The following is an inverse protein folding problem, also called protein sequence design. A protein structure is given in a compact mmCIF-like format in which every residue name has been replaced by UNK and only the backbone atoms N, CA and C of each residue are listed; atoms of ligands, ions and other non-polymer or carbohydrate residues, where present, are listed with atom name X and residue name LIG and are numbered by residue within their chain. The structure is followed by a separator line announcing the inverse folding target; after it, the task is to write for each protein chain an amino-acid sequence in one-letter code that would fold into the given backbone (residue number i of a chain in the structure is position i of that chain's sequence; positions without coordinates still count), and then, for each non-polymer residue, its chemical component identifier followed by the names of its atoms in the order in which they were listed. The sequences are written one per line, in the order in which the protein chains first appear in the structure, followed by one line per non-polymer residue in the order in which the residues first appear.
data_IF_703476927857
#
_entry.id   IF_703476927857
#
_cell.length_a   1.000
_cell.length_b   1.000
_cell.length_c   1.000
_cell.angle_alpha   90.00
_cell.angle_beta   90.00
_cell.angle_gamma   90.00
#
_symmetry.space_group_name_H-M   'P 1'
#
loop_
_entity.id
_entity.type
_entity.pdbx_description
1 polymer ?
#
# COMPACT_ATOMS: atom_id res chain seq x y z
N UNK A 1 -17.91 16.11 -11.13
CA UNK A 1 -18.85 15.88 -10.13
C UNK A 1 -18.83 16.70 -9.17
N UNK A 2 -17.39 16.71 -8.28
CA UNK A 2 -17.16 17.66 -7.64
C UNK A 2 -17.76 19.16 -8.13
N UNK A 3 -17.64 19.90 -9.10
CA UNK A 3 -18.04 21.04 -9.50
C UNK A 3 -19.80 21.31 -8.77
N UNK A 4 -20.35 20.23 -9.45
CA UNK A 4 -21.49 20.02 -9.75
C UNK A 4 -22.35 19.79 -7.90
N UNK A 5 -21.60 19.47 -7.04
CA UNK A 5 -21.43 18.53 -5.68
C UNK A 5 -21.63 20.12 -4.76
N UNK A 6 -20.31 21.11 -5.37
CA UNK A 6 -20.18 22.21 -4.86
C UNK A 6 -21.44 23.15 -4.84
N UNK A 7 -22.61 23.50 -5.92
CA UNK A 7 -22.75 24.05 -6.77
C UNK A 7 -24.66 23.64 -5.83
N UNK A 8 -24.64 22.57 -5.12
CA UNK A 8 -25.40 21.96 -4.55
C UNK A 8 -26.88 21.41 -5.88
N UNK A 9 -26.21 21.04 -6.77
CA UNK A 9 -27.22 20.60 -7.73
C UNK A 9 -27.54 19.27 -7.11
N UNK A 10 -26.47 18.16 -6.76
CA UNK A 10 -26.77 17.05 -6.44
C UNK A 10 -27.37 17.09 -5.44
N UNK A 11 -28.60 16.36 -5.16
CA UNK A 11 -29.20 15.81 -3.67
C UNK A 11 -28.66 14.65 -3.33
N UNK A 12 -28.09 14.01 -3.85
CA UNK A 12 -27.80 12.41 -3.04
C UNK A 12 -26.49 12.27 -3.48
N UNK A 13 -24.99 12.14 -3.03
CA UNK A 13 -23.93 11.86 -3.38
C UNK A 13 -23.58 10.89 -2.15
N UNK A 14 -23.05 9.26 -3.11
CA UNK A 14 -22.41 8.49 -2.04
C UNK A 14 -21.15 8.48 -2.62
N UNK A 15 -20.18 8.40 -1.52
CA UNK A 15 -18.70 7.95 -1.68
C UNK A 15 -18.12 7.69 -0.08
N UNK A 16 -17.03 7.16 -0.72
CA UNK A 16 -15.75 6.88 0.76
C UNK A 16 -15.52 8.17 2.10
N UNK A 17 -15.09 7.34 2.41
CA UNK A 17 -14.64 7.88 4.32
C UNK A 17 -13.76 9.46 3.10
N UNK A 18 -12.95 9.13 2.27
CA UNK A 18 -12.22 10.41 1.71
C UNK A 18 -12.92 11.35 1.25
N UNK A 19 -14.34 11.84 1.30
CA UNK A 19 -15.17 12.65 1.15
C UNK A 19 -15.18 13.37 2.77
N UNK A 20 -15.06 12.85 3.44
CA UNK A 20 -14.64 13.62 5.10
C UNK A 20 -13.93 14.54 4.95
N UNK A 21 -12.83 14.25 4.63
CA UNK A 21 -11.62 14.88 4.16
C UNK A 21 -11.13 15.81 2.87
N UNK A 22 -11.75 15.76 1.66
CA UNK A 22 -11.20 16.71 1.32
C UNK A 22 -12.22 17.80 0.58
N UNK A 23 -13.25 17.59 0.40
CA UNK A 23 -14.37 18.64 -0.69
C UNK A 23 -15.09 19.37 0.51
N UNK A 24 -15.33 20.71 0.31
CA UNK A 24 -16.41 21.66 0.73
C UNK A 24 -17.75 20.79 -0.11
N UNK A 25 -17.94 20.08 0.76
CA UNK A 25 -19.67 19.91 0.04
C UNK A 25 -20.78 20.43 1.16
N UNK A 26 -22.10 21.21 0.38
CA UNK A 26 -22.82 21.63 1.35
C UNK A 26 -23.70 20.22 2.00
N UNK A 27 -23.48 19.97 2.62
CA UNK A 27 -24.39 18.69 3.24
C UNK A 27 -25.07 18.85 4.80
N UNK A 28 -26.03 18.84 4.29
CA UNK A 28 -27.52 19.23 5.39
C UNK A 28 -27.51 17.73 6.31
N UNK A 29 -27.77 16.27 5.56
CA UNK A 29 -27.56 14.72 6.29
C UNK A 29 -26.58 14.17 6.13
N UNK A 30 -25.65 13.59 6.95
CA UNK A 30 -24.55 12.03 6.69
C UNK A 30 -25.32 11.09 7.10
N UNK A 31 -25.21 10.14 6.09
CA UNK A 31 -25.63 8.61 6.20
C UNK A 31 -24.85 7.42 6.19
N UNK A 32 -24.36 6.85 7.57
CA UNK A 32 -23.68 5.74 7.31
C UNK A 32 -23.89 4.51 6.87
N UNK A 33 -23.45 4.23 5.77
CA UNK A 33 -24.29 2.78 5.68
C UNK A 33 -23.69 1.95 6.47
N UNK A 34 -22.86 2.11 7.33
CA UNK A 34 -22.23 1.24 8.20
C UNK A 34 -21.26 1.22 8.98
N UNK A 35 -20.97 1.05 10.55
CA UNK A 35 -20.17 1.37 11.24
C UNK A 35 -18.75 0.48 11.04
N UNK A 36 -18.41 0.05 10.36
CA UNK A 36 -17.32 -1.02 10.18
C UNK A 36 -16.68 -0.20 8.67
N UNK A 37 -15.57 -0.80 8.34
CA UNK A 37 -15.24 -0.82 7.25
C UNK A 37 -13.31 -1.20 6.57
N UNK A 38 -13.25 -1.76 5.76
CA UNK A 38 -11.30 -2.60 5.60
C UNK A 38 -10.85 -1.26 5.45
N UNK A 39 -9.38 -1.46 6.71
CA UNK A 39 -8.31 -0.68 6.77
C UNK A 39 -7.08 -1.41 5.83
N UNK A 40 -7.54 -1.85 4.94
CA UNK A 40 -6.30 -2.36 3.80
C UNK A 40 -5.83 -3.94 4.33
N UNK A 41 -6.43 -4.31 6.04
CA UNK A 41 -5.86 -5.79 6.18
C UNK A 41 -7.06 -6.58 6.92
N UNK A 42 -7.96 -5.94 7.52
CA UNK A 42 -9.43 -6.57 8.17
C UNK A 42 -10.40 -5.55 8.13
N UNK A 43 -11.08 -6.04 8.53
CA UNK A 43 -12.47 -5.24 8.31
C UNK A 43 -12.45 -4.75 9.80
N UNK A 44 -12.86 -3.81 10.70
CA UNK A 44 -12.64 -3.40 12.02
C UNK A 44 -13.98 -2.14 11.80
N UNK A 45 -14.54 -1.58 13.02
CA UNK A 45 -15.17 -0.43 13.64
C UNK A 45 -14.30 0.45 13.29
N UNK A 46 -15.41 1.60 12.45
CA UNK A 46 -15.01 2.61 12.40
C UNK A 46 -14.20 3.40 13.59
N UNK A 47 -13.13 4.25 13.50
CA UNK A 47 -12.31 5.23 14.50
C UNK A 47 -13.20 6.16 15.04
N UNK A 48 -13.29 6.80 16.21
CA UNK A 48 -13.73 8.08 16.80
C UNK A 48 -13.41 8.90 15.85
N UNK A 49 -11.94 9.49 15.19
CA UNK A 49 -11.83 10.09 14.39
C UNK A 49 -12.08 10.24 13.03
N UNK A 50 -12.51 9.09 12.33
CA UNK A 50 -12.99 8.25 11.63
C UNK A 50 -14.76 9.22 11.33
N UNK A 51 -15.33 8.42 12.57
CA UNK A 51 -16.60 8.94 12.33
C UNK A 51 -16.95 10.94 12.64
N UNK A 52 -16.09 11.37 13.60
CA UNK A 52 -16.32 12.49 13.95
C UNK A 52 -16.24 13.44 12.25
N UNK A 53 -14.75 13.33 11.83
CA UNK A 53 -14.53 13.70 10.64
C UNK A 53 -15.82 13.65 9.26
N UNK A 54 -16.30 12.05 9.38
CA UNK A 54 -17.69 12.41 8.40
C UNK A 54 -19.08 12.88 8.92
N UNK A 55 -19.10 12.76 10.30
CA UNK A 55 -20.24 13.24 10.65
C UNK A 55 -20.40 14.57 10.94
N UNK A 56 -19.10 15.69 11.36
CA UNK A 56 -18.85 16.84 10.95
C UNK A 56 -19.25 17.35 10.33
N UNK A 57 -19.29 16.81 8.81
CA UNK A 57 -19.81 17.51 7.71
C UNK A 57 -21.57 17.98 7.31
N UNK A 58 -22.40 16.94 8.30
CA UNK A 58 -23.21 17.60 8.56
C UNK A 58 -24.23 18.75 9.22
N UNK A 59 -24.87 19.52 8.47
CA UNK A 59 -25.41 20.82 8.21
C UNK A 59 -23.79 21.89 7.90
N UNK A 60 -24.78 22.94 7.69
CA UNK A 60 -23.96 24.18 7.32
C UNK A 60 -23.84 24.96 8.03
N UNK A 61 -23.22 25.91 8.55
CA UNK A 61 -22.90 26.84 9.50
C UNK A 61 -23.59 28.18 8.07
N UNK A 62 -24.76 28.67 9.00
CA UNK A 62 -25.57 29.78 9.01
C UNK A 62 -26.90 29.70 7.66
N UNK A 63 -26.78 28.41 7.24
CA UNK A 63 -27.71 27.75 6.38
C UNK A 63 -28.75 26.77 6.91
N UNK A 64 -27.73 25.61 7.88
CA UNK A 64 -28.92 24.97 8.97
C UNK A 64 -28.92 25.04 10.02
N UNK A 65 -30.11 24.77 10.52
CA UNK A 65 -30.13 25.19 12.25
C UNK A 65 -29.53 23.36 13.33
N UNK A 66 -29.75 22.63 12.49
CA UNK A 66 -28.98 21.68 12.71
C UNK A 66 -28.82 20.29 12.01
N UNK A 67 -27.69 19.79 12.12
CA UNK A 67 -26.82 18.98 10.83
C UNK A 67 -27.77 17.32 11.66
N UNK A 68 -27.87 16.86 10.51
CA UNK A 68 -28.95 15.39 10.72
C UNK A 68 -27.53 14.26 10.61
N UNK A 69 -27.18 13.55 11.47
CA UNK A 69 -26.41 12.09 11.38
C UNK A 69 -27.33 10.75 11.93
N UNK A 70 -27.11 9.94 10.59
CA UNK A 70 -27.71 8.24 10.71
C UNK A 70 -26.91 7.64 10.30
N UNK A 71 -27.56 6.30 11.04
CA UNK A 71 -26.27 5.03 11.12
C UNK A 71 -27.63 3.71 10.58
N UNK A 72 -27.22 3.14 9.57
CA UNK A 72 -27.83 2.21 8.58
C UNK A 72 -27.54 1.61 10.07
N UNK A 73 -28.98 0.34 10.48
CA UNK A 73 -28.64 -1.07 11.20
C UNK A 73 -28.00 -2.37 9.94
N UNK A 74 -27.55 -2.68 10.69
CA UNK A 74 -27.29 -4.22 9.82
C UNK A 74 -28.41 -4.96 9.70
N UNK A 75 -27.82 -5.34 8.27
CA UNK A 75 -29.17 -6.10 7.49
C UNK A 75 -30.34 -7.24 8.49
N UNK A 76 -29.46 -8.45 8.62
CA UNK A 76 -29.88 -9.37 9.63
C UNK A 76 -30.40 -8.64 10.73
N UNK A 77 -30.21 -7.71 11.40
CA UNK A 77 -30.47 -6.84 12.62
C UNK A 77 -32.14 -6.53 11.89
N UNK A 78 -32.34 -5.60 10.81
CA UNK A 78 -33.47 -4.97 10.25
C UNK A 78 -34.40 -6.25 9.64
N UNK A 79 -33.72 -7.21 9.89
CA UNK A 79 -34.79 -8.40 9.57
C UNK A 79 -35.33 -9.35 10.57
N UNK A 80 -34.28 -9.17 11.74
CA UNK A 80 -34.77 -9.57 12.90
C UNK A 80 -35.98 -8.66 13.50
N UNK A 81 -35.57 -7.28 13.73
CA UNK A 81 -36.61 -6.11 13.85
C UNK A 81 -38.09 -6.65 13.59
N UNK A 82 -38.15 -6.75 12.53
CA UNK A 82 -39.15 -7.00 11.26
C UNK A 82 -39.99 -8.31 11.63
N UNK A 83 -39.49 -9.23 11.30
CA UNK A 83 -39.79 -10.74 12.59
C UNK A 83 -40.31 -10.49 13.54
N UNK A 84 -39.73 -9.90 14.54
CA UNK A 84 -40.29 -9.23 16.34
C UNK A 84 -41.43 -8.42 15.88
N UNK A 85 -41.36 -7.61 14.73
CA UNK A 85 -42.90 -6.77 15.06
C UNK A 85 -43.83 -7.64 14.70
N UNK A 86 -43.77 -8.58 13.28
CA UNK A 86 -44.57 -9.24 13.06
C UNK A 86 -45.10 -10.04 14.29
N UNK A 87 -44.18 -10.88 14.93
CA UNK A 87 -44.92 -11.61 15.96
C UNK A 87 -45.47 -10.83 16.95
N UNK A 88 -45.37 -9.84 17.40
CA UNK A 88 -46.27 -8.86 18.09
C UNK A 88 -45.77 -9.54 19.77
N UNK A 89 -46.86 -9.22 20.50
CA UNK A 89 -46.91 -9.49 22.35
C UNK A 89 -46.92 -10.69 22.35
N UNK A 90 -46.97 -11.54 21.35
CA UNK A 90 -47.43 -13.31 21.69
C UNK A 90 -46.15 -13.77 21.88
N UNK A 91 -45.78 -14.19 23.51
CA UNK A 91 -44.85 -14.88 23.75
C UNK A 91 -44.58 -16.34 23.50
N UNK A 92 -45.63 -16.82 22.30
CA UNK A 92 -44.84 -18.50 22.20
C UNK A 92 -44.31 -18.34 20.78
N UNK A 93 -44.54 -16.75 20.57
CA UNK A 93 -44.18 -16.60 18.43
C UNK A 93 -42.85 -15.99 18.72
N UNK A 94 -42.92 -15.52 19.91
CA UNK A 94 -41.49 -14.67 20.14
C UNK A 94 -40.17 -15.44 20.65
N UNK A 95 -40.95 -16.92 21.27
CA UNK A 95 -40.25 -18.00 21.69
C UNK A 95 -39.36 -18.69 20.35
N UNK A 96 -40.77 -18.99 19.63
CA UNK A 96 -40.04 -20.00 18.27
C UNK A 96 -39.46 -18.99 17.50
N UNK A 97 -38.99 -17.94 17.45
CA UNK A 97 -38.54 -16.82 16.25
C UNK A 97 -37.27 -17.22 16.44
N UNK A 98 -36.57 -18.33 15.00
CA UNK A 98 -35.33 -18.00 14.81
C UNK A 98 -34.23 -16.62 14.24
N UNK A 99 -33.87 -15.87 14.79
CA UNK A 99 -32.82 -15.08 15.03
C UNK A 99 -31.84 -15.35 13.40
N UNK A 100 -32.08 -14.54 12.41
CA UNK A 100 -30.96 -14.62 11.69
C UNK A 100 -29.88 -14.14 12.51
N UNK A 101 -28.31 -15.12 12.20
CA UNK A 101 -27.12 -14.68 12.41
C UNK A 101 -26.13 -14.00 11.96
N UNK A 102 -25.64 -13.32 12.07
CA UNK A 102 -24.22 -12.04 11.39
C UNK A 102 -23.51 -13.33 10.39
N UNK A 103 -23.44 -12.67 9.24
CA UNK A 103 -22.45 -13.50 8.35
C UNK A 103 -20.72 -13.68 8.75
N UNK A 104 -20.48 -14.66 8.41
CA UNK A 104 -18.85 -15.34 8.86
C UNK A 104 -18.16 -14.09 8.85
N UNK A 105 -17.41 -13.72 9.52
CA UNK A 105 -16.26 -12.50 9.93
C UNK A 105 -16.99 -11.25 9.77
N UNK A 106 -18.43 -11.09 10.00
CA UNK A 106 -19.01 -10.02 9.83
C UNK A 106 -18.39 -9.20 11.44
N UNK A 107 -17.76 -7.78 11.05
CA UNK A 107 -17.87 -6.87 12.20
C UNK A 107 -19.09 -6.68 12.90
N UNK A 108 -19.51 -7.01 14.13
CA UNK A 108 -20.95 -6.63 14.73
C UNK A 108 -20.63 -4.80 15.28
N UNK A 109 -21.86 -4.32 14.51
CA UNK A 109 -22.30 -2.70 14.95
C UNK A 109 -23.43 -2.49 15.52
N UNK A 110 -24.12 -1.58 15.97
CA UNK A 110 -25.61 -1.80 16.73
C UNK A 110 -25.26 -0.23 17.44
N UNK A 111 -26.70 0.30 17.92
CA UNK A 111 -27.06 1.00 18.27
C UNK A 111 -25.71 1.82 19.45
N UNK A 112 -25.40 0.86 19.94
CA UNK A 112 -24.33 0.74 21.38
C UNK A 112 -23.10 1.36 20.74
N UNK A 113 -22.89 0.69 19.47
CA UNK A 113 -21.26 1.15 18.55
C UNK A 113 -21.58 2.79 18.18
N UNK A 114 -22.89 2.80 17.62
CA UNK A 114 -23.16 4.53 17.27
C UNK A 114 -23.02 5.20 18.69
N UNK A 115 -23.78 5.15 19.53
CA UNK A 115 -23.35 5.70 21.19
C UNK A 115 -22.20 6.03 21.23
N UNK A 116 -21.14 4.68 21.11
CA UNK A 116 -19.91 4.74 21.79
C UNK A 116 -18.97 5.77 20.46
N UNK A 117 -19.45 5.99 19.33
CA UNK A 117 -18.68 6.79 18.24
C UNK A 117 -19.06 8.25 18.71
N UNK A 118 -20.04 8.27 19.00
CA UNK A 118 -20.28 9.99 19.55
C UNK A 118 -19.97 10.30 20.58
N UNK A 119 -19.52 9.87 21.42
CA UNK A 119 -19.33 10.09 22.74
C UNK A 119 -17.94 9.91 23.03
N UNK A 120 -17.35 9.36 21.96
CA UNK A 120 -15.78 8.91 21.84
C UNK A 120 -14.72 10.47 22.02
N UNK A 121 -13.54 10.58 23.22
CA UNK A 121 -13.24 10.97 22.90
C UNK A 121 -12.85 11.73 21.59
N UNK A 122 -11.65 13.05 21.20
CA UNK A 122 -10.92 12.96 19.87
C UNK A 122 -9.82 12.25 20.53
N UNK A 123 -9.05 11.89 19.25
CA UNK A 123 -8.02 11.12 19.02
C UNK A 123 -6.72 11.81 19.61
N UNK A 124 -5.96 11.84 20.27
CA UNK A 124 -4.62 13.14 20.11
C UNK A 124 -4.03 12.23 19.05
N UNK A 125 -2.97 13.57 18.72
CA UNK A 125 -1.89 13.49 17.58
C UNK A 125 -1.12 12.87 18.24
N UNK A 126 -0.67 12.06 17.08
CA UNK A 126 0.43 11.04 17.39
C UNK A 126 1.92 10.81 16.12
N UNK A 127 2.60 11.12 16.41
CA UNK A 127 3.83 10.83 15.85
C UNK A 127 4.22 9.38 15.13
N UNK A 128 3.99 9.59 13.74
CA UNK A 128 4.34 8.69 12.75
C UNK A 128 5.90 9.24 12.35
N UNK A 129 6.60 9.99 12.73
CA UNK A 129 8.26 10.08 12.42
C UNK A 129 8.73 8.42 11.88
N UNK A 130 9.63 8.41 11.03
CA UNK A 130 10.48 7.17 10.89
C UNK A 130 11.72 7.62 10.01
N UNK A 131 12.56 7.27 11.03
CA UNK A 131 14.06 7.45 10.14
C UNK A 131 14.16 6.41 8.73
N UNK A 132 14.06 6.74 7.51
CA UNK A 132 14.48 5.55 6.40
C UNK A 132 16.17 5.80 6.28
N UNK A 133 16.41 5.15 5.22
CA UNK A 133 17.88 5.23 4.91
C UNK A 133 17.99 6.33 3.64
N UNK A 134 16.91 6.30 2.85
CA UNK A 134 16.81 7.92 2.11
C UNK A 134 16.90 9.37 2.68
N UNK A 135 16.17 9.25 3.95
CA UNK A 135 16.40 10.46 4.83
C UNK A 135 18.04 10.53 5.35
N UNK A 136 18.69 9.69 6.17
CA UNK A 136 19.75 9.36 6.47
C UNK A 136 21.15 10.08 5.36
N UNK A 137 20.74 9.19 4.41
CA UNK A 137 21.69 9.49 2.80
C UNK A 137 21.60 11.30 2.65
N UNK A 138 20.35 11.36 2.76
CA UNK A 138 19.83 13.02 2.16
C UNK A 138 20.56 14.42 3.02
N UNK A 139 20.22 13.78 4.66
CA UNK A 139 20.81 14.36 5.33
C UNK A 139 22.61 14.18 5.27
N UNK A 140 22.94 12.96 5.13
CA UNK A 140 24.63 12.98 5.08
C UNK A 140 25.04 13.99 3.73
N UNK A 141 24.20 14.05 3.31
CA UNK A 141 24.65 14.59 2.09
C UNK A 141 25.25 16.04 2.10
N UNK A 142 24.39 16.62 3.17
CA UNK A 142 24.01 18.54 3.47
C UNK A 142 25.53 18.97 3.63
N UNK A 143 25.42 20.00 3.49
CA UNK A 143 26.84 20.83 3.71
C UNK A 143 26.78 21.03 5.73
N UNK A 144 27.99 20.74 6.18
CA UNK A 144 27.93 20.79 7.25
C UNK A 144 27.99 19.90 8.68
N UNK A 145 27.63 19.86 9.77
CA UNK A 145 27.76 18.64 10.43
C UNK A 145 26.66 17.82 10.48
N UNK A 146 26.62 16.65 9.47
CA UNK A 146 25.65 15.88 9.44
C UNK A 146 25.53 14.78 10.86
N UNK A 147 26.44 14.81 11.68
CA UNK A 147 26.06 14.33 13.16
C UNK A 147 25.20 14.96 14.26
N UNK A 148 25.32 16.54 14.17
CA UNK A 148 24.15 17.90 14.46
C UNK A 148 22.98 17.74 13.85
N UNK A 149 23.26 17.17 12.54
CA UNK A 149 21.14 17.41 11.86
C UNK A 149 20.88 16.25 12.13
N UNK A 150 21.07 15.03 12.48
CA UNK A 150 20.59 13.69 12.34
C UNK A 150 20.10 13.57 14.09
N UNK A 151 21.02 14.19 14.48
CA UNK A 151 20.62 14.03 16.01
C UNK A 151 19.14 14.84 16.59
N UNK A 152 19.55 16.33 15.68
CA UNK A 152 18.09 16.84 16.26
C UNK A 152 17.27 16.64 15.25
N UNK A 153 16.92 15.98 14.28
CA UNK A 153 15.84 15.03 13.82
C UNK A 153 15.28 14.46 14.62
N UNK A 154 16.27 13.01 15.16
CA UNK A 154 16.34 11.87 15.81
C UNK A 154 15.76 12.01 17.26
N UNK A 155 15.97 13.49 18.19
CA UNK A 155 15.70 13.77 19.55
C UNK A 155 15.04 14.88 19.47
N UNK A 156 14.61 16.26 18.37
CA UNK A 156 13.96 17.69 18.50
C UNK A 156 12.61 16.55 17.25
N UNK A 157 11.62 15.63 17.91
CA UNK A 157 10.45 15.45 17.29
C UNK A 157 9.72 15.07 18.61
N UNK A 158 8.54 14.33 17.50
CA UNK A 158 7.12 14.41 18.95
C UNK A 158 7.22 13.09 18.83
N UNK A 159 8.13 12.11 18.89
CA UNK A 159 8.41 10.85 19.15
C UNK A 159 8.14 10.59 20.90
N UNK A 160 7.56 9.82 21.48
CA UNK A 160 8.23 9.65 22.97
C UNK A 160 9.54 9.11 23.23
N UNK A 161 10.62 9.16 23.94
CA UNK A 161 11.58 9.12 24.29
C UNK A 161 12.03 7.54 24.42
N UNK A 162 11.17 7.07 24.63
CA UNK A 162 11.60 5.20 24.11
C UNK A 162 11.48 5.05 22.38
N UNK A 163 10.58 5.59 21.73
CA UNK A 163 10.76 5.52 20.46
C UNK A 163 11.96 6.33 20.16
N UNK A 164 11.89 7.51 20.29
CA UNK A 164 13.27 7.96 19.71
C UNK A 164 14.62 7.47 20.04
N UNK A 165 15.12 6.73 20.98
CA UNK A 165 16.17 5.81 21.37
C UNK A 165 15.84 4.62 20.19
N UNK A 166 14.47 3.85 20.20
CA UNK A 166 14.75 2.75 18.96
C UNK A 166 15.10 3.64 17.48
N UNK A 167 14.58 5.61 17.26
CA UNK A 167 15.03 5.67 16.00
C UNK A 167 16.45 5.87 15.86
N UNK A 168 17.47 5.97 16.75
CA UNK A 168 18.82 6.37 17.63
C UNK A 168 19.44 5.21 16.69
N UNK A 169 19.10 3.63 17.76
CA UNK A 169 19.33 2.80 17.57
C UNK A 169 19.39 2.01 16.12
N UNK A 170 18.22 2.70 15.15
CA UNK A 170 18.10 1.65 14.06
C UNK A 170 19.14 2.67 12.90
N UNK A 171 19.12 4.28 12.86
CA UNK A 171 19.77 5.49 12.31
C UNK A 171 21.33 4.74 12.44
N UNK A 172 21.89 4.30 13.57
CA UNK A 172 23.41 3.69 13.93
C UNK A 172 23.43 2.35 13.05
N UNK A 173 22.95 1.51 13.08
CA UNK A 173 22.60 0.86 12.28
C UNK A 173 22.86 0.65 10.87
N UNK A 174 21.76 1.47 10.30
CA UNK A 174 21.72 1.80 9.11
C UNK A 174 23.06 2.43 8.46
N UNK A 175 23.78 4.08 9.17
CA UNK A 175 25.03 4.27 9.20
C UNK A 175 26.32 3.51 9.14
N UNK A 176 26.30 2.52 9.75
CA UNK A 176 27.20 0.94 9.90
C UNK A 176 27.07 0.33 8.98
N UNK A 177 25.56 0.28 8.60
CA UNK A 177 25.58 -0.87 6.80
C UNK A 177 26.17 -0.13 6.23
N UNK A 178 26.13 1.55 5.46
CA UNK A 178 26.14 2.22 4.62
C UNK A 178 27.95 2.80 4.56
N UNK A 179 28.50 2.21 5.50
CA UNK A 179 29.78 2.73 6.38
C UNK A 179 30.74 1.42 5.88
N UNK A 180 30.30 0.37 6.19
CA UNK A 180 31.02 -0.83 5.59
C UNK A 180 30.46 -1.27 4.12
N UNK A 181 29.59 -1.04 3.58
CA UNK A 181 29.47 -1.08 2.16
C UNK A 181 30.04 0.05 1.52
N UNK A 182 30.88 0.37 1.99
CA UNK A 182 31.56 2.12 1.65
C UNK A 182 31.10 3.01 0.83
N UNK A 183 29.71 3.32 0.94
CA UNK A 183 28.49 3.83 0.28
C UNK A 183 29.04 5.79 0.97
N UNK A 184 29.39 5.29 2.57
CA UNK A 184 29.45 6.60 3.40
C UNK A 184 31.01 6.38 3.79
N UNK A 185 31.65 7.27 3.31
CA UNK A 185 32.69 7.25 3.98
C UNK A 185 33.51 8.42 4.83
N UNK A 186 34.36 7.86 6.50
CA UNK A 186 34.45 9.02 7.05
C UNK A 186 35.77 10.03 6.68
N UNK A 187 36.08 11.11 6.37
CA UNK A 187 36.71 11.94 6.27
C UNK A 187 37.56 12.57 7.43
N UNK A 188 39.16 12.39 7.27
CA UNK A 188 39.85 12.73 8.59
C UNK A 188 39.75 14.29 8.93
N UNK A 189 39.69 15.34 7.55
CA UNK A 189 38.85 16.61 7.72
C UNK A 189 38.04 17.03 7.05
N UNK A 190 37.35 18.49 7.42
CA UNK A 190 36.07 18.34 6.74
C UNK A 190 35.88 18.89 5.42
N UNK A 191 35.21 18.46 4.27
CA UNK A 191 35.66 18.92 3.11
C UNK A 191 35.23 20.60 2.97
N UNK A 192 35.13 21.01 1.68
CA UNK A 192 35.13 22.53 1.67
C UNK A 192 33.77 22.82 1.94
N UNK A 193 32.62 22.13 1.99
CA UNK A 193 31.33 22.24 2.41
C UNK A 193 31.16 22.22 4.02
N UNK A 194 32.41 21.95 4.30
CA UNK A 194 32.14 21.66 5.98
C UNK A 194 31.57 19.90 6.73
N UNK A 195 31.91 19.05 5.60
CA UNK A 195 31.49 17.90 6.05
C UNK A 195 32.09 16.70 6.02
N UNK A 196 32.30 16.41 7.20
CA UNK A 196 33.08 15.10 7.94
C UNK A 196 32.60 13.51 7.05
N UNK A 197 31.68 13.73 6.30
CA UNK A 197 31.28 12.33 5.69
C UNK A 197 30.93 13.05 4.13
N UNK A 198 31.78 12.20 3.73
CA UNK A 198 31.41 12.00 2.16
C UNK A 198 30.52 10.67 2.02
N UNK A 199 29.91 10.76 0.68
CA UNK A 199 29.14 9.51 -0.32
C UNK A 199 29.91 9.51 -1.29
N UNK A 200 30.28 8.02 -1.40
CA UNK A 200 31.32 7.71 -2.30
C UNK A 200 30.65 7.90 -4.03
N UNK A 201 32.00 8.14 -4.63
CA UNK A 201 31.90 8.82 -6.19
C UNK A 201 31.09 7.47 -7.22
N UNK A 202 31.54 6.14 -6.78
CA UNK A 202 31.31 5.15 -7.45
C UNK A 202 29.82 4.98 -7.58
N UNK A 203 28.80 5.47 -7.20
CA UNK A 203 27.32 5.64 -7.06
C UNK A 203 26.79 6.04 -8.61
N UNK A 204 26.33 5.17 -9.88
CA UNK A 204 25.69 5.53 -10.85
C UNK A 204 25.24 6.69 -10.12
N UNK A 205 25.26 7.99 -11.38
CA UNK A 205 23.78 8.83 -11.68
C UNK A 205 22.75 8.66 -11.46
N UNK A 206 22.55 7.18 -11.94
CA UNK A 206 20.87 6.72 -11.86
C UNK A 206 20.47 5.59 -10.92
N UNK A 207 21.71 5.59 -9.99
CA UNK A 207 21.24 4.62 -8.49
C UNK A 207 19.96 5.70 -7.98
N UNK A 208 18.34 5.03 -8.12
CA UNK A 208 18.04 5.59 -7.02
C UNK A 208 18.33 5.34 -5.91
N UNK A 209 18.97 5.84 -4.95
CA UNK A 209 19.11 6.33 -3.73
C UNK A 209 17.95 6.08 -2.90
N UNK A 210 16.76 6.01 -3.68
CA UNK A 210 15.38 5.78 -2.54
C UNK A 210 15.13 4.80 -2.76
N UNK A 211 15.72 3.47 -3.71
CA UNK A 211 14.94 1.96 -3.62
C UNK A 211 16.70 1.10 -2.74
N UNK A 212 16.81 0.54 -1.83
CA UNK A 212 18.30 -0.22 -1.20
C UNK A 212 18.02 -1.44 -2.51
N UNK A 213 16.88 -1.77 -2.70
CA UNK A 213 16.58 -3.28 -3.47
C UNK A 213 17.46 -3.14 -5.10
N UNK A 214 17.75 -1.80 -5.37
CA UNK A 214 18.05 -1.90 -6.92
C UNK A 214 19.12 -2.12 -7.35
N UNK A 215 20.24 -1.89 -6.39
CA UNK A 215 21.61 -3.05 -6.75
C UNK A 215 21.28 -4.44 -6.56
N UNK A 216 20.80 -4.79 -5.64
CA UNK A 216 19.86 -6.55 -5.12
C UNK A 216 19.97 -6.56 -6.81
N UNK A 217 18.73 -5.97 -7.28
CA UNK A 217 17.77 -6.31 -8.43
C UNK A 217 18.98 -6.31 -9.51
N UNK A 218 19.99 -6.02 -9.64
CA UNK A 218 21.02 -6.18 -10.79
C UNK A 218 22.13 -6.76 -10.61
N UNK A 219 22.09 -7.35 -9.32
CA UNK A 219 23.35 -8.45 -9.15
C UNK A 219 22.72 -9.78 -9.25
N UNK A 220 21.32 -9.67 -8.80
CA UNK A 220 20.68 -10.96 -9.43
C UNK A 220 20.29 -10.95 -10.78
N UNK A 221 20.38 -10.32 -11.55
CA UNK A 221 20.14 -10.54 -12.91
C UNK A 221 21.10 -10.97 -13.59
N UNK A 222 22.36 -10.33 -13.50
CA UNK A 222 23.78 -11.40 -13.65
C UNK A 222 23.87 -12.87 -13.26
N UNK A 223 22.17 -13.46 -12.63
CA UNK A 223 22.38 -14.71 -11.93
C UNK A 223 21.81 -15.77 -13.05
N UNK A 224 20.81 -14.72 -13.33
CA UNK A 224 19.72 -15.94 -14.44
C UNK A 224 20.71 -16.07 -16.11
N UNK A 225 19.78 -16.96 -15.99
CA UNK A 225 20.49 -18.43 -17.68
C UNK A 225 19.59 -17.06 -18.70
N UNK A 226 20.57 -16.61 -19.34
CA UNK A 226 19.74 -15.78 -21.00
C UNK A 226 19.44 -16.45 -21.71
N UNK A 227 19.72 -17.95 -21.83
CA UNK A 227 18.96 -18.54 -22.84
C UNK A 227 17.78 -19.60 -22.38
N UNK A 228 17.15 -18.90 -20.89
CA UNK A 228 15.87 -19.31 -20.31
C UNK A 228 14.66 -18.97 -21.58
N UNK A 229 13.68 -19.83 -21.82
CA UNK A 229 12.48 -19.02 -22.19
C UNK A 229 12.03 -18.26 -21.38
N UNK A 230 11.79 -18.73 -20.12
CA UNK A 230 11.88 -17.54 -18.66
C UNK A 230 12.25 -16.32 -18.78
N UNK A 231 13.51 -15.90 -19.46
CA UNK A 231 14.49 -14.78 -18.92
C UNK A 231 13.80 -14.00 -18.84
N UNK A 232 12.77 -13.43 -19.40
CA UNK A 232 11.94 -11.90 -19.63
C UNK A 232 10.99 -11.79 -18.12
N UNK A 233 10.45 -12.72 -18.23
CA UNK A 233 9.71 -13.32 -16.84
C UNK A 233 10.06 -13.29 -15.55
N UNK A 234 11.64 -13.53 -15.82
CA UNK A 234 12.60 -13.81 -14.46
C UNK A 234 12.82 -12.45 -14.54
N UNK A 235 13.41 -11.55 -15.20
CA UNK A 235 13.64 -10.39 -14.90
C UNK A 235 12.66 -9.20 -14.28
N UNK A 236 11.14 -9.58 -14.73
CA UNK A 236 10.03 -8.89 -14.45
C UNK A 236 9.75 -9.13 -13.08
N UNK A 237 9.89 -10.56 -12.75
CA UNK A 237 10.01 -11.17 -11.16
C UNK A 237 10.56 -10.80 -10.46
N UNK A 238 12.01 -10.40 -10.25
CA UNK A 238 13.54 -10.21 -9.67
C UNK A 238 12.65 -8.59 -9.52
N UNK A 239 12.86 -7.52 -10.63
CA UNK A 239 12.02 -6.36 -10.35
C UNK A 239 10.90 -6.39 -9.38
N UNK A 240 9.74 -6.86 -9.77
CA UNK A 240 8.61 -6.69 -8.91
C UNK A 240 8.86 -7.10 -7.77
N UNK A 241 9.35 -8.02 -7.38
CA UNK A 241 10.08 -8.31 -5.55
C UNK A 241 10.76 -6.97 -5.02
N UNK A 242 11.30 -6.09 -5.93
CA UNK A 242 11.72 -4.76 -5.47
C UNK A 242 10.61 -3.67 -4.72
N UNK A 243 9.38 -3.86 -5.06
CA UNK A 243 8.76 -2.85 -5.84
C UNK A 243 7.52 -2.93 -4.29
N UNK A 244 7.25 -1.82 -4.25
CA UNK A 244 5.97 -2.25 -2.91
C UNK A 244 4.73 -2.40 -3.71
N UNK A 245 4.36 -3.05 -2.29
CA UNK A 245 3.09 -4.24 -2.91
C UNK A 245 1.88 -3.55 -3.55
N UNK A 246 1.34 -3.74 -4.17
CA UNK A 246 -0.25 -3.36 -4.76
C UNK A 246 -1.34 -3.79 -4.00
N UNK A 247 -1.71 -3.88 -3.08
CA UNK A 247 -2.10 -4.51 -1.96
C UNK A 247 -3.49 -5.38 -2.35
N UNK A 248 -4.16 -3.90 -2.82
CA UNK A 248 -5.86 -4.50 -3.70
C UNK A 248 -5.81 -5.83 -4.29
N UNK A 249 -4.30 -5.75 -5.41
CA UNK A 249 -4.63 -6.73 -6.28
C UNK A 249 -3.81 -7.69 -5.33
N UNK A 250 -2.92 -7.89 -4.81
CA UNK A 250 -2.37 -8.93 -4.30
C UNK A 250 -3.63 -9.82 -2.84
N UNK A 251 -4.59 -9.32 -2.51
CA UNK A 251 -5.32 -9.75 -1.29
C UNK A 251 -6.41 -10.28 -2.51
N UNK A 252 -6.94 -9.65 -3.55
CA UNK A 252 -7.64 -10.53 -4.51
C UNK A 252 -6.80 -11.70 -5.13
N UNK A 253 -6.23 -11.74 -5.46
CA UNK A 253 -5.26 -12.52 -5.74
C UNK A 253 -5.08 -13.77 -4.93
N UNK A 254 -4.82 -13.68 -3.80
CA UNK A 254 -4.82 -14.22 -2.44
C UNK A 254 -6.18 -14.85 -2.50
N UNK A 255 -7.14 -13.84 -2.48
CA UNK A 255 -8.84 -14.76 -1.97
C UNK A 255 -9.24 -15.97 -3.47
N UNK A 256 -8.70 -15.12 -4.81
CA UNK A 256 -9.08 -16.32 -6.04
C UNK A 256 -7.81 -17.75 -5.56
N UNK A 257 -6.79 -17.70 -5.20
CA UNK A 257 -5.95 -18.48 -5.02
C UNK A 257 -6.64 -19.79 -4.14
N UNK A 258 -7.25 -19.08 -2.55
CA UNK A 258 -7.76 -19.53 -1.47
C UNK A 258 -9.05 -20.15 -2.03
N UNK A 259 -9.69 -19.29 -2.76
CA UNK A 259 -11.34 -20.17 -3.54
C UNK A 259 -11.51 -21.23 -4.44
N UNK A 260 -10.09 -21.19 -4.92
CA UNK A 260 -9.90 -22.77 -5.50
C UNK A 260 -8.98 -23.63 -4.89
N UNK A 261 -7.84 -22.98 -4.36
CA UNK A 261 -7.90 -24.66 -3.19
C UNK A 261 -8.76 -25.08 -1.95
N UNK A 262 -9.88 -24.25 -1.88
CA UNK A 262 -10.87 -24.55 -0.94
C UNK A 262 -11.50 -26.04 -1.75
N UNK A 263 -11.76 -25.51 -3.29
CA UNK A 263 -12.75 -26.23 -4.22
C UNK A 263 -11.65 -27.85 -4.48
N UNK A 264 -10.74 -27.45 -4.71
CA UNK A 264 -9.50 -28.31 -4.81
C UNK A 264 -9.87 -29.81 -3.47
N UNK A 265 -9.32 -29.03 -2.41
CA UNK A 265 -9.79 -29.55 -0.88
C UNK A 265 -10.76 -30.16 -0.74
N UNK A 266 -12.06 -29.74 -1.47
CA UNK A 266 -13.90 -30.49 -1.26
C UNK A 266 -13.68 -31.83 -1.94
N UNK A 267 -12.75 -31.49 -3.43
CA UNK A 267 -13.35 -32.72 -4.56
C UNK A 267 -12.42 -33.54 -3.84
N UNK A 268 -11.18 -33.28 -2.83
CA UNK A 268 -9.94 -34.14 -2.06
C UNK A 268 -10.63 -35.08 -0.97
N UNK A 269 -11.64 -34.72 -0.69
CA UNK A 269 -12.44 -35.20 0.51
C UNK A 269 -11.59 -34.91 1.54
N UNK A 270 -11.03 -33.84 1.54
CA UNK A 270 -10.24 -33.66 2.85
C UNK A 270 -11.55 -32.40 4.06
N UNK A 271 -11.03 -32.89 5.37
CA UNK A 271 -11.56 -32.91 6.15
C UNK A 271 -11.51 -31.19 7.07
N UNK A 272 -12.81 -30.64 7.37
CA UNK A 272 -12.30 -29.35 7.49
C UNK A 272 -11.46 -28.88 8.25
N UNK A 273 -11.28 -29.08 9.28
CA UNK A 273 -10.10 -28.77 10.18
C UNK A 273 -8.62 -28.44 8.91
N UNK A 274 -8.31 -29.72 8.55
CA UNK A 274 -7.15 -29.74 8.13
C UNK A 274 -7.13 -28.41 6.85
N UNK A 275 -8.59 -28.36 6.09
CA UNK A 275 -8.48 -27.26 4.99
C UNK A 275 -7.82 -26.60 5.72
N UNK A 276 -8.57 -25.99 6.84
CA UNK A 276 -8.26 -24.34 7.60
C UNK A 276 -7.08 -24.32 7.83
N UNK A 277 -6.09 -25.22 8.04
CA UNK A 277 -5.04 -25.31 8.43
C UNK A 277 -4.22 -24.97 6.77
N UNK A 278 -4.38 -25.82 6.38
CA UNK A 278 -3.32 -25.59 4.54
C UNK A 278 -3.89 -24.40 4.22
N UNK A 279 -5.28 -23.52 4.24
CA UNK A 279 -5.80 -22.15 3.73
C UNK A 279 -4.77 -21.20 4.48
N UNK A 280 -4.14 -21.03 6.13
CA UNK A 280 -2.97 -20.14 6.76
C UNK A 280 -1.74 -19.97 5.45
N UNK A 281 -1.30 -20.74 5.05
CA UNK A 281 -0.28 -20.96 4.44
C UNK A 281 -0.09 -20.27 2.84
N UNK A 282 -2.07 -20.29 2.68
CA UNK A 282 -1.72 -19.76 0.80
C UNK A 282 -1.80 -18.29 0.63
N UNK A 283 -0.63 -17.96 -0.45
CA UNK A 283 -0.28 -16.69 -0.18
C UNK A 283 -0.82 -15.58 -1.61
N UNK A 284 -0.60 -15.05 -2.19
CA UNK A 284 -0.79 -14.85 -3.34
C UNK A 284 0.67 -15.28 -4.23
N UNK A 285 0.71 -15.02 -5.94
CA UNK A 285 1.58 -15.92 -6.51
C UNK A 285 3.42 -14.81 -6.93
N UNK A 286 4.28 -15.94 -6.11
CA UNK A 286 5.20 -15.57 -5.73
C UNK A 286 6.40 -16.22 -6.55
N UNK A 287 6.02 -15.76 -8.39
CA UNK A 287 7.80 -16.92 -9.06
C UNK A 287 9.13 -16.12 -8.89
N UNK A 288 10.04 -17.29 -8.46
CA UNK A 288 11.28 -16.93 -8.23
C UNK A 288 11.47 -17.16 -6.89
N UNK A 289 10.60 -17.52 -5.62
CA UNK A 289 10.52 -17.06 -4.44
C UNK A 289 11.84 -17.50 -3.82
N UNK A 290 11.71 -19.02 -4.30
CA UNK A 290 13.71 -19.35 -3.55
C UNK A 290 14.92 -18.47 -3.86
N UNK A 291 14.75 -18.64 -5.04
CA UNK A 291 16.05 -17.87 -6.28
C UNK A 291 15.88 -16.62 -5.70
N UNK A 292 15.07 -15.35 -5.24
CA UNK A 292 15.32 -14.20 -5.22
C UNK A 292 15.84 -14.46 -3.42
N UNK A 293 14.97 -14.74 -2.79
CA UNK A 293 15.30 -15.21 -0.99
C UNK A 293 16.75 -15.41 -1.29
N UNK A 294 17.21 -16.98 -1.96
CA UNK A 294 18.45 -17.37 -1.82
C UNK A 294 19.73 -16.31 -2.44
N UNK A 295 19.29 -15.86 -3.64
CA UNK A 295 19.98 -14.13 -4.07
C UNK A 295 20.05 -13.15 -2.87
N UNK A 296 19.14 -13.08 -2.00
CA UNK A 296 19.19 -12.15 -1.26
C UNK A 296 19.90 -12.18 0.04
N UNK A 297 19.97 -13.91 0.32
CA UNK A 297 21.08 -13.87 1.67
C UNK A 297 22.21 -13.72 1.11
N UNK A 298 22.51 -13.83 -0.12
CA UNK A 298 24.17 -14.17 -0.42
C UNK A 298 24.47 -12.53 -0.42
N UNK A 299 23.67 -11.79 -1.74
CA UNK A 299 23.97 -10.61 -1.50
C UNK A 299 24.05 -9.73 0.21
N UNK A 300 23.38 -10.12 0.61
CA UNK A 300 23.35 -9.14 2.45
C UNK A 300 24.40 -9.99 3.09
N UNK A 301 24.99 -10.74 2.71
CA UNK A 301 26.91 -10.55 3.15
C UNK A 301 27.62 -9.69 3.10
N UNK A 302 27.88 -9.70 1.67
CA UNK A 302 28.16 -8.39 1.00
C UNK A 302 27.92 -6.89 1.86
N UNK A 303 26.49 -6.80 1.82
CA UNK A 303 25.88 -5.65 1.88
C UNK A 303 24.79 -5.35 2.77
N UNK A 304 25.28 -5.71 4.26
CA UNK A 304 24.46 -5.87 5.45
C UNK A 304 23.32 -4.80 5.27
N UNK A 305 23.58 -3.25 5.02
CA UNK A 305 22.58 -2.37 5.10
C UNK A 305 20.95 -2.77 4.42
N UNK A 306 21.58 -3.57 3.40
CA UNK A 306 19.75 -4.70 2.13
C UNK A 306 19.21 -5.15 3.48
N UNK A 307 19.72 -5.92 4.93
CA UNK A 307 18.69 -6.45 5.60
C UNK A 307 17.61 -6.29 6.05
N UNK A 308 17.22 -4.73 6.49
CA UNK A 308 16.39 -4.06 6.76
C UNK A 308 15.00 -4.13 5.64
N UNK A 309 15.19 -4.30 4.52
CA UNK A 309 14.62 -4.55 3.26
C UNK A 309 14.77 -6.05 2.30
N UNK A 310 13.66 -6.69 3.06
CA UNK A 310 13.68 -7.98 2.37
C UNK A 310 12.59 -7.69 0.84
N UNK A 311 13.13 -8.44 0.11
CA UNK A 311 12.32 -8.58 -1.61
C UNK A 311 11.09 -8.76 -1.01
N UNK A 312 9.72 -8.36 -1.69
CA UNK A 312 8.74 -8.68 -1.68
C UNK A 312 8.41 -9.53 -3.09
N UNK A 313 8.70 -10.93 -3.39
CA UNK A 313 8.03 -11.74 -4.57
C UNK A 313 6.85 -11.96 -4.18
N UNK A 314 6.04 -11.35 -5.62
CA UNK A 314 4.95 -11.18 -6.32
C UNK A 314 4.69 -11.16 -7.68
N UNK A 315 3.44 -11.45 -8.37
CA UNK A 315 3.58 -11.77 -10.12
C UNK A 315 1.97 -10.76 -10.25
N UNK A 316 2.20 -9.65 -10.86
CA UNK A 316 1.46 -8.61 -11.29
C UNK A 316 1.57 -8.44 -12.63
N UNK A 317 2.44 -7.78 -13.10
CA UNK A 317 3.28 -7.72 -14.37
C UNK A 317 3.37 -8.93 -14.81
N UNK A 318 3.77 -9.79 -14.06
CA UNK A 318 4.17 -11.49 -14.85
C UNK A 318 3.04 -11.78 -15.15
N UNK A 319 1.95 -12.28 -14.34
CA UNK A 319 0.50 -12.66 -14.60
C UNK A 319 -0.18 -11.69 -15.86
N UNK A 320 0.27 -10.32 -15.90
CA UNK A 320 -0.74 -10.18 -17.42
C UNK A 320 0.38 -10.29 -18.11
N UNK A 321 1.71 -10.54 -17.97
CA UNK A 321 2.22 -11.21 -19.79
C UNK A 321 2.06 -12.72 -19.95
N UNK A 322 2.20 -13.09 -18.62
CA UNK A 322 1.59 -14.97 -19.38
C UNK A 322 0.39 -15.10 -19.53
N UNK A 323 -0.52 -14.31 -19.23
CA UNK A 323 -2.39 -14.48 -19.33
C UNK A 323 -2.52 -13.34 -20.64
N UNK A 324 -1.62 -12.99 -21.26
CA UNK A 324 -1.05 -11.50 -22.29
C UNK A 324 -3.03 -10.58 -21.80
N UNK A 325 -2.93 -10.42 -20.79
CA UNK A 325 -3.79 -9.17 -20.22
C UNK A 325 -3.63 -7.92 -20.34
N UNK A 326 -4.81 -7.37 -20.73
CA UNK A 326 -5.01 -6.08 -20.81
C UNK A 326 -5.26 -5.27 -19.13
N UNK A 327 -5.01 -4.20 -18.92
CA UNK A 327 -5.13 -3.54 -17.99
C UNK A 327 -6.80 -3.28 -17.06
N UNK A 328 -7.60 -2.81 -18.34
CA UNK A 328 -9.05 -3.47 -18.21
C UNK A 328 -9.31 -4.82 -17.72
N UNK A 329 -8.72 -5.99 -17.92
CA UNK A 329 -9.08 -7.42 -17.83
C UNK A 329 -8.29 -7.07 -16.99
N UNK A 330 -7.22 -7.24 -16.29
CA UNK A 330 -7.17 -7.29 -14.77
C UNK A 330 -7.81 -7.07 -14.09
N UNK A 331 -8.55 -5.58 -13.77
CA UNK A 331 -8.80 -5.09 -13.37
C UNK A 331 -10.27 -5.51 -13.14
N UNK A 332 -10.60 -6.03 -14.31
CA UNK A 332 -12.37 -6.86 -14.64
C UNK A 332 -12.02 -8.42 -13.76
N UNK A 333 -10.63 -8.86 -14.15
CA UNK A 333 -10.76 -10.07 -13.09
C UNK A 333 -11.10 -10.55 -11.80
N UNK A 334 -10.09 -9.34 -11.31
CA UNK A 334 -10.06 -8.94 -9.98
C UNK A 334 -10.97 -8.54 -9.30
N UNK A 335 -11.89 -7.48 -10.05
CA UNK A 335 -13.29 -7.04 -9.45
C UNK A 335 -12.66 -5.46 -8.44
N UNK A 336 -11.46 -4.88 -9.13
CA UNK A 336 -10.95 -3.97 -8.95
C UNK A 336 -11.24 -2.35 -8.81
N UNK A 337 -12.01 -2.37 -9.50
CA UNK A 337 -12.81 -1.26 -10.58
C UNK A 337 -12.62 0.21 -9.29
N UNK A 338 -12.46 0.06 -8.01
CA UNK A 338 -12.53 1.21 -7.14
C UNK A 338 -11.01 1.11 -6.39
N UNK A 339 -9.49 0.91 -6.79
CA UNK A 339 -8.52 0.66 -6.68
C UNK A 339 -7.80 0.24 -7.70
N UNK A 340 -8.71 0.97 -9.13
CA UNK A 340 -7.45 1.07 -10.31
C UNK A 340 -6.13 1.72 -10.27
N UNK A 341 -6.77 3.37 -9.54
CA UNK A 341 -5.14 3.87 -9.55
C UNK A 341 -4.19 3.18 -9.11
N UNK A 342 -4.62 2.51 -7.87
CA UNK A 342 -3.06 2.05 -6.96
C UNK A 342 -2.58 0.76 -7.99
N UNK A 343 -3.02 0.17 -8.93
CA UNK A 343 -2.83 -1.24 -10.04
C UNK A 343 -1.97 0.12 -10.67
N UNK A 344 -2.33 1.04 -10.93
CA UNK A 344 -1.81 1.76 -12.58
C UNK A 344 -0.35 2.40 -12.12
N UNK A 345 -0.54 2.72 -10.70
CA UNK A 345 0.67 3.38 -10.04
C UNK A 345 1.46 2.49 -10.20
N UNK A 346 1.32 1.27 -9.29
CA UNK A 346 2.07 0.02 -9.72
C UNK A 346 2.81 -0.13 -10.85
N UNK A 347 1.71 -0.11 -11.60
CA UNK A 347 2.56 -0.75 -13.22
C UNK A 347 3.08 0.40 -13.86
N UNK A 348 3.10 1.67 -13.33
CA UNK A 348 4.08 2.86 -14.04
C UNK A 348 5.10 2.58 -13.28
N UNK A 349 5.21 2.79 -11.77
CA UNK A 349 6.54 2.26 -11.38
C UNK A 349 7.21 0.44 -11.94
N UNK A 350 6.80 -0.25 -12.02
CA UNK A 350 7.41 -1.46 -13.09
C UNK A 350 7.85 -0.71 -14.20
N UNK A 351 7.07 -0.07 -15.14
CA UNK A 351 7.68 0.73 -16.21
C UNK A 351 8.99 1.36 -15.68
N UNK A 352 9.12 2.38 -14.67
CA UNK A 352 9.86 3.16 -14.30
C UNK A 352 11.23 2.43 -14.43
N UNK A 353 10.93 1.20 -13.78
CA UNK A 353 12.15 1.08 -13.08
C UNK A 353 12.64 0.05 -14.31
N UNK A 354 11.59 -0.65 -15.20
CA UNK A 354 11.63 -1.47 -16.24
C UNK A 354 12.82 -0.09 -17.10
N UNK A 355 12.54 0.74 -17.28
CA UNK A 355 13.18 1.23 -18.37
C UNK A 355 14.72 2.22 -17.84
N UNK A 356 14.53 2.10 -16.66
CA UNK A 356 15.99 2.77 -15.58
C UNK A 356 17.01 1.99 -15.10
N UNK A 357 16.17 0.67 -14.60
CA UNK A 357 16.86 -0.31 -13.26
C UNK A 357 17.49 -1.29 -14.12
N UNK A 358 17.20 -1.46 -15.40
CA UNK A 358 17.72 -2.72 -16.08
C UNK A 358 19.09 -2.84 -16.34
N UNK A 359 20.47 -3.59 -16.68
CA UNK A 359 21.24 -3.25 -17.11
C UNK A 359 21.32 -3.40 -18.95
N UNK A 360 22.38 -2.63 -19.35
CA UNK A 360 21.89 -3.18 -21.13
C UNK A 360 23.05 -4.72 -21.30
N UNK A 361 23.26 -5.28 -20.32
CA UNK A 361 24.01 -6.65 -20.58
C UNK A 361 22.37 -7.55 -19.91
N UNK A 362 21.47 -7.09 -19.56
CA UNK A 362 20.12 -8.47 -19.38
C UNK A 362 19.01 -7.60 -20.37
N UNK A 363 19.49 -6.73 -21.38
CA UNK A 363 18.45 -6.32 -22.07
C UNK A 363 18.48 -7.32 -23.30
N UNK A 364 17.02 -7.66 -23.37
CA UNK A 364 16.76 -8.41 -24.43
C UNK A 364 15.82 -8.08 -25.78
N UNK A 365 15.64 -8.50 -26.99
CA UNK A 365 14.36 -7.42 -27.25
C UNK A 365 13.25 -7.65 -27.22
N UNK A 366 12.84 -9.17 -25.95
CA UNK A 366 11.88 -9.30 -25.85
C UNK A 366 11.37 -8.25 -24.40
N UNK A 367 12.65 -7.80 -23.63
CA UNK A 367 12.42 -6.94 -22.63
C UNK A 367 11.99 -5.30 -22.93
N UNK A 368 12.85 -4.96 -23.69
CA UNK A 368 12.85 -4.00 -25.03
C UNK A 368 10.80 -3.66 -25.24
N UNK A 369 10.36 -5.01 -25.87
CA UNK A 369 9.31 -5.12 -26.38
C UNK A 369 8.26 -4.85 -25.17
N UNK A 370 8.23 -5.77 -23.75
CA UNK A 370 7.54 -5.72 -22.51
C UNK A 370 7.96 -3.77 -22.11
N UNK A 371 8.85 -3.43 -22.20
CA UNK A 371 8.77 -2.10 -21.69
C UNK A 371 8.16 -0.81 -23.12
N UNK A 372 8.07 -1.14 -23.93
CA UNK A 372 7.26 -0.58 -24.95
C UNK A 372 6.03 -0.27 -24.75
N UNK A 373 5.02 -2.11 -24.38
CA UNK A 373 3.76 -2.39 -24.21
C UNK A 373 3.36 -1.48 -22.96
N UNK A 374 3.95 -2.07 -22.18
CA UNK A 374 3.74 -1.15 -20.94
C UNK A 374 3.96 0.42 -20.33
N UNK A 375 4.54 1.00 -21.36
CA UNK A 375 4.56 2.40 -21.44
C UNK A 375 3.77 2.72 -22.69
N UNK A 376 3.24 2.06 -23.38
CA UNK A 376 2.18 2.28 -24.11
C UNK A 376 0.56 2.30 -23.18
N UNK A 377 0.65 1.24 -22.76
CA UNK A 377 -0.61 0.78 -21.71
C UNK A 377 -0.30 2.37 -20.78
N UNK A 378 0.46 2.83 -19.74
CA UNK A 378 0.60 3.32 -18.98
C UNK A 378 -0.07 5.33 -19.85
N UNK A 379 0.32 5.22 -20.70
CA UNK A 379 0.18 6.14 -21.23
C UNK A 379 -1.49 6.49 -22.00
N UNK A 380 -1.97 4.92 -22.38
CA UNK A 380 -3.29 5.27 -22.98
C UNK A 380 -4.33 5.05 -22.01
N UNK A 381 -3.79 4.89 -20.79
CA UNK A 381 -5.00 5.15 -19.43
C UNK A 381 -4.58 6.01 -18.63
N UNK A 382 -3.56 7.07 -18.46
CA UNK A 382 -3.06 8.33 -17.81
C UNK A 382 -2.60 9.33 -19.15
N UNK A 383 -3.15 9.69 -19.61
CA UNK A 383 -2.80 11.21 -20.25
C UNK A 383 -2.84 12.32 -19.77
N UNK A 384 -2.81 12.17 -18.33
CA UNK A 384 -2.57 13.30 -16.91
C UNK A 384 -1.70 13.27 -16.26
N UNK A 385 -0.92 12.33 -16.36
CA UNK A 385 0.28 12.16 -15.60
C UNK A 385 1.69 12.40 -16.40
N UNK A 386 1.09 11.99 -17.89
CA UNK A 386 2.68 11.37 -18.34
C UNK A 386 2.95 13.24 -18.91
N UNK A 387 1.48 14.32 -18.91
CA UNK A 387 2.26 15.11 -19.32
C UNK A 387 2.85 16.04 -18.24
N UNK A 388 2.78 15.72 -16.95
CA UNK A 388 3.30 16.42 -15.96
C UNK A 388 5.20 15.03 -15.71
N UNK A 389 4.93 14.40 -16.44
CA UNK A 389 6.23 14.01 -16.32
C UNK A 389 6.82 14.10 -17.75
N UNK A 390 6.41 14.28 -18.75
CA UNK A 390 7.27 14.92 -19.92
C UNK A 390 7.98 16.67 -19.98
N UNK A 391 6.94 17.08 -19.06
CA UNK A 391 6.96 18.66 -17.97
C UNK A 391 8.56 18.59 -16.98
N UNK A 392 8.43 17.56 -16.42
CA UNK A 392 9.99 17.38 -15.69
C UNK A 392 10.91 16.73 -16.16
N UNK A 393 11.05 16.30 -17.16
CA UNK A 393 11.75 15.22 -17.63
C UNK A 393 12.72 15.93 -18.65
N UNK A 394 12.04 17.38 -19.28
CA UNK A 394 12.50 18.59 -20.46
C UNK A 394 13.41 19.08 -19.23
N UNK A 395 12.78 19.59 -17.82
CA UNK A 395 12.95 20.29 -17.16
C UNK A 395 14.96 19.73 -16.75
N UNK A 396 14.96 18.32 -16.88
CA UNK A 396 15.97 18.00 -16.45
C UNK A 396 17.22 17.95 -17.27
N UNK A 397 16.81 17.91 -18.39
CA UNK A 397 17.50 18.25 -19.84
C UNK A 397 17.84 19.02 -19.89
N UNK A 398 17.71 20.38 -19.37
CA UNK A 398 18.15 21.77 -19.63
C UNK A 398 18.45 22.09 -18.33
N UNK A 399 19.57 21.38 -17.40
CA UNK A 399 20.32 21.94 -16.54
C UNK A 399 21.94 21.59 -16.50
#
# INVERSE_FOLDING_TARGET
MERLAQQGLLKVIAGTDTLGVGINVPIRTVLFAGLSKYDGRRVRRLRAREFHQIAGRAGRAGFDTVGYVVAQAPEHDVENARAVAKAGDDPKKLRKLVRRKPPEGFVSWGEKTFTQLIDAPDEPLRSHFQMTTAMLLEVLGRPGDCFVAVRHLLEDNHEPRDRQLRHIKHTIELYRGLRDAGIVVQLEEPDETGRHIALSVDMPENFALTNPLSAFAMATFEILDPESSTYALDVVSILESTLENPRPLLLAQRKVARDAAIAEMKADGIEYEERMAKLEDITWPQPLFEEIFGAFEIYRRGHPWVASFPPNPKSVLREMLEKAMTFTELISAYGLARSEGVVLRYLSDCYRVLRQGVPTSAVTPEIEQIVADLGTMVREVDSSLVDEWEALAAQAAEV
#
